data_IF_803448405698
#
_entry.id   IF_803448405698
#
_cell.length_a   1.000
_cell.length_b   1.000
_cell.length_c   1.000
_cell.angle_alpha   90.00
_cell.angle_beta   90.00
_cell.angle_gamma   90.00
#
_symmetry.space_group_name_H-M   'P 1'
#
loop_
_entity.id
_entity.type
_entity.pdbx_description
1 polymer ?
#
# COMPACT_ATOMS: atom_id res chain seq x y z
N UNK A 1 -22.51 8.04 -13.44
CA UNK A 1 -21.62 9.41 -13.83
C UNK A 1 -20.77 9.48 -14.72
N UNK A 2 -21.20 10.46 -15.30
CA UNK A 2 -20.58 11.21 -16.52
C UNK A 2 -18.88 10.82 -16.34
N UNK A 3 -17.94 10.19 -17.26
CA UNK A 3 -16.66 10.83 -16.95
C UNK A 3 -16.48 12.18 -17.42
N UNK A 4 -15.52 12.62 -16.59
CA UNK A 4 -15.13 13.85 -16.88
C UNK A 4 -15.46 14.93 -15.71
N UNK A 5 -16.51 14.51 -14.67
CA UNK A 5 -17.05 15.35 -13.87
C UNK A 5 -15.68 14.71 -12.39
N UNK A 6 -16.14 16.25 -11.40
CA UNK A 6 -15.16 15.67 -10.10
C UNK A 6 -16.69 15.23 -9.13
N UNK A 7 -15.79 14.48 -8.84
CA UNK A 7 -16.50 13.31 -6.98
C UNK A 7 -16.39 13.84 -5.99
N UNK A 8 -17.16 14.53 -5.20
CA UNK A 8 -16.61 15.27 -3.72
C UNK A 8 -16.51 14.23 -2.76
N UNK A 9 -15.68 14.90 -2.03
CA UNK A 9 -15.64 13.74 -0.31
C UNK A 9 -15.18 12.54 -0.17
N UNK A 10 -13.84 12.23 -1.43
CA UNK A 10 -13.13 11.40 -1.17
C UNK A 10 -11.62 11.51 0.10
N UNK A 11 -11.41 10.39 0.52
CA UNK A 11 -10.46 10.70 1.70
C UNK A 11 -9.30 9.77 0.54
N UNK A 12 -8.22 10.74 0.90
CA UNK A 12 -6.81 10.75 0.20
C UNK A 12 -6.03 10.05 1.49
N UNK A 13 -5.42 8.83 1.36
CA UNK A 13 -4.24 8.32 2.18
C UNK A 13 -3.24 8.06 1.69
N UNK A 14 -2.17 7.34 1.85
CA UNK A 14 -0.70 6.59 0.90
C UNK A 14 -0.67 5.31 1.86
N UNK A 15 -0.24 4.38 1.14
CA UNK A 15 0.58 3.18 1.50
C UNK A 15 1.90 3.13 0.92
N UNK A 16 3.03 2.76 1.09
CA UNK A 16 4.49 2.38 1.27
C UNK A 16 4.63 0.90 0.77
N UNK A 17 6.02 0.93 0.09
CA UNK A 17 6.58 -0.33 0.74
C UNK A 17 7.38 -0.23 2.07
N UNK A 18 7.20 -0.87 3.18
CA UNK A 18 7.79 -0.72 4.35
C UNK A 18 9.19 -0.97 4.01
N UNK A 19 10.61 -0.29 4.52
CA UNK A 19 11.63 -0.84 4.47
C UNK A 19 12.14 -1.39 5.60
N UNK A 20 13.09 -3.03 5.76
CA UNK A 20 13.16 -2.94 6.68
C UNK A 20 14.40 -2.34 7.31
N UNK A 21 15.32 -1.51 6.34
CA UNK A 21 15.73 -0.66 6.50
C UNK A 21 15.40 0.62 7.58
N UNK A 22 13.99 0.91 7.89
CA UNK A 22 13.71 2.12 8.12
C UNK A 22 14.46 2.21 9.77
N UNK A 23 14.77 3.07 9.93
CA UNK A 23 15.28 3.65 11.92
C UNK A 23 14.19 3.03 12.42
N UNK A 24 12.50 2.98 12.50
CA UNK A 24 11.79 2.64 13.42
C UNK A 24 12.15 1.02 13.67
N UNK A 25 12.38 0.34 12.83
CA UNK A 25 13.15 -1.00 13.35
C UNK A 25 14.67 -1.28 13.50
N UNK A 26 15.32 -0.48 13.91
CA UNK A 26 16.72 -0.31 13.94
C UNK A 26 17.79 -1.47 14.95
N UNK A 27 16.24 -1.00 16.25
CA UNK A 27 16.72 -2.19 17.40
C UNK A 27 15.77 -3.63 17.80
N UNK A 28 15.03 -3.14 16.62
CA UNK A 28 14.07 -4.87 16.63
C UNK A 28 15.35 -6.01 16.68
N UNK A 29 14.82 -6.74 17.49
CA UNK A 29 15.33 -8.90 17.04
C UNK A 29 15.26 -8.68 15.32
N UNK A 30 15.81 -9.66 15.04
CA UNK A 30 15.53 -10.78 13.95
C UNK A 30 14.69 -11.99 14.16
N UNK A 31 14.15 -12.23 13.37
CA UNK A 31 13.07 -13.45 13.65
C UNK A 31 13.18 -14.20 12.26
N UNK A 32 12.83 -15.44 12.21
CA UNK A 32 11.87 -16.12 11.30
C UNK A 32 10.91 -16.32 10.82
N UNK A 33 10.15 -15.88 9.72
CA UNK A 33 9.13 -16.12 9.32
C UNK A 33 8.54 -17.13 8.62
N UNK A 34 7.30 -17.42 8.97
CA UNK A 34 6.56 -18.24 7.68
C UNK A 34 6.54 -17.98 5.92
N UNK A 35 7.14 -19.31 6.01
CA UNK A 35 7.22 -18.63 3.89
C UNK A 35 8.54 -18.22 3.61
N UNK A 36 9.68 -17.37 4.44
CA UNK A 36 10.81 -16.76 3.95
C UNK A 36 12.11 -17.73 4.40
N UNK A 37 13.09 -17.37 4.11
CA UNK A 37 14.49 -18.00 4.21
C UNK A 37 15.14 -16.79 4.91
N UNK A 38 15.91 -16.95 6.04
CA UNK A 38 16.80 -15.94 6.76
C UNK A 38 15.82 -15.39 8.05
N UNK A 39 16.19 -14.34 8.39
CA UNK A 39 15.68 -13.97 9.63
C UNK A 39 15.61 -12.11 9.55
N UNK A 40 14.65 -11.50 9.89
CA UNK A 40 14.15 -10.62 9.27
C UNK A 40 13.75 -9.51 10.50
N UNK A 41 13.60 -8.11 10.60
CA UNK A 41 13.19 -7.54 11.56
C UNK A 41 12.13 -7.98 12.43
N UNK A 42 11.53 -8.17 13.27
CA UNK A 42 10.17 -8.53 14.23
C UNK A 42 9.13 -6.96 13.75
N UNK A 43 9.75 -6.15 13.94
CA UNK A 43 8.42 -4.83 13.42
C UNK A 43 8.05 -4.63 12.01
N UNK A 44 9.36 -4.80 11.32
CA UNK A 44 9.24 -4.86 10.43
C UNK A 44 8.29 -5.78 9.56
N UNK A 45 8.12 -7.08 10.12
CA UNK A 45 7.25 -8.00 9.75
C UNK A 45 5.80 -7.75 10.16
N UNK A 46 5.81 -7.51 11.38
CA UNK A 46 4.68 -7.86 12.15
C UNK A 46 3.93 -6.40 13.09
N UNK A 47 4.73 -5.57 13.09
CA UNK A 47 4.36 -4.52 13.58
C UNK A 47 2.96 -3.59 13.27
N UNK A 48 2.25 -3.67 14.32
CA UNK A 48 0.73 -2.71 13.49
C UNK A 48 0.98 -1.48 13.26
N UNK A 49 0.25 -0.95 11.79
CA UNK A 49 0.01 0.09 10.81
C UNK A 49 1.73 0.50 10.73
N UNK A 50 2.79 -0.44 11.05
CA UNK A 50 4.02 -0.03 10.35
C UNK A 50 4.26 -1.46 9.07
N UNK A 51 4.26 -2.31 9.92
CA UNK A 51 5.15 -3.42 8.88
C UNK A 51 4.21 -4.46 8.20
N UNK A 52 4.86 -4.84 7.46
CA UNK A 52 4.70 -5.78 6.11
C UNK A 52 3.05 -6.23 6.39
N UNK A 53 2.59 -6.96 7.10
CA UNK A 53 1.62 -7.10 7.86
C UNK A 53 0.41 -5.93 7.74
N UNK A 54 0.44 -5.15 8.02
CA UNK A 54 -0.15 -3.45 7.73
C UNK A 54 -0.35 -2.98 6.01
N UNK A 55 1.44 -2.92 5.68
CA UNK A 55 1.66 -2.17 4.39
C UNK A 55 1.18 -2.83 3.08
N UNK A 56 1.11 -4.63 3.77
CA UNK A 56 0.87 -5.65 2.59
C UNK A 56 2.43 -5.82 2.16
N UNK A 57 3.53 -4.75 1.85
CA UNK A 57 4.50 -5.43 0.91
C UNK A 57 5.56 -4.85 1.92
N UNK A 58 7.06 -5.26 1.95
CA UNK A 58 8.06 -4.74 2.69
C UNK A 58 9.41 -5.14 1.53
N UNK A 59 10.64 -4.28 1.50
CA UNK A 59 11.62 -4.34 1.37
C UNK A 59 12.69 -5.20 2.31
N UNK A 60 13.26 -6.20 2.16
CA UNK A 60 14.25 -6.58 3.52
C UNK A 60 15.39 -5.30 3.02
N UNK A 61 16.39 -5.93 3.79
CA UNK A 61 17.91 -5.48 4.11
C UNK A 61 18.47 -5.59 2.67
N UNK A 62 18.43 -7.08 2.04
CA UNK A 62 18.95 -7.42 0.97
C UNK A 62 18.26 -6.69 -0.27
N UNK A 63 17.41 -5.85 -0.27
CA UNK A 63 16.78 -5.34 -1.49
C UNK A 63 15.52 -6.17 -1.76
N UNK A 64 15.50 -7.40 -1.79
CA UNK A 64 14.17 -8.42 -2.08
C UNK A 64 12.86 -7.86 -1.28
N UNK A 65 11.84 -8.00 -2.30
CA UNK A 65 10.21 -7.75 -1.75
C UNK A 65 9.83 -8.70 -1.05
N UNK A 66 9.11 -8.65 -0.03
CA UNK A 66 8.67 -9.53 0.72
C UNK A 66 6.66 -9.17 0.43
N UNK A 67 5.87 -10.14 0.49
CA UNK A 67 4.02 -9.44 0.78
C UNK A 67 3.99 -11.06 1.52
N UNK A 68 2.67 -10.90 1.91
CA UNK A 68 1.73 -11.68 2.76
C UNK A 68 1.45 -12.95 1.52
N UNK A 69 1.36 -14.00 1.89
CA UNK A 69 1.33 -14.99 0.54
C UNK A 69 -0.58 -15.20 1.25
N UNK A 70 -0.53 -14.66 0.82
CA UNK A 70 -2.48 -14.71 0.63
C UNK A 70 -3.54 -16.26 0.31
N UNK A 71 -2.54 -17.18 -0.37
CA UNK A 71 -2.89 -18.22 -0.81
C UNK A 71 -3.26 -19.04 0.99
N UNK A 72 -2.34 -18.48 2.08
CA UNK A 72 -2.35 -19.19 3.33
C UNK A 72 -3.33 -18.55 4.00
N UNK A 73 -3.99 -17.27 3.80
CA UNK A 73 -4.92 -16.50 4.22
C UNK A 73 -4.32 -15.10 4.89
N UNK A 74 -5.01 -14.17 5.21
CA UNK A 74 -4.53 -12.93 5.64
C UNK A 74 -4.01 -13.30 6.81
N UNK A 75 -3.19 -11.39 6.71
CA UNK A 75 -2.36 -11.25 8.41
C UNK A 75 -3.15 -11.94 9.33
N UNK A 76 -1.97 -12.27 10.35
CA UNK A 76 -2.55 -13.56 11.76
C UNK A 76 -1.12 -13.36 12.19
N UNK A 77 -0.81 -11.94 12.56
CA UNK A 77 0.35 -11.55 13.66
C UNK A 77 1.35 -12.69 13.11
N UNK A 78 2.24 -13.49 14.35
CA UNK A 78 3.34 -14.08 14.15
C UNK A 78 2.80 -15.25 13.21
N UNK A 79 1.57 -15.99 12.79
CA UNK A 79 1.18 -16.99 12.33
C UNK A 79 1.21 -16.74 10.47
N UNK A 80 0.98 -15.70 10.48
CA UNK A 80 1.61 -14.60 9.13
C UNK A 80 2.23 -15.07 8.23
N UNK A 81 1.95 -16.22 7.15
CA UNK A 81 2.83 -16.56 5.75
C UNK A 81 3.34 -15.21 4.90
N UNK A 82 4.31 -15.56 4.84
CA UNK A 82 5.05 -14.55 3.61
C UNK A 82 5.36 -15.27 2.58
N UNK A 83 5.84 -14.49 1.07
CA UNK A 83 6.11 -15.18 -0.15
C UNK A 83 7.14 -14.03 -0.61
N UNK A 84 8.09 -14.20 -1.33
CA UNK A 84 8.62 -13.35 -2.40
C UNK A 84 8.01 -12.53 -3.25
N UNK A 85 8.08 -11.52 -3.19
CA UNK A 85 7.41 -10.59 -4.71
C UNK A 85 6.88 -9.20 -3.98
N UNK A 86 6.26 -8.30 -4.95
CA UNK A 86 5.41 -7.50 -4.58
C UNK A 86 3.91 -7.28 -4.70
N UNK A 87 3.12 -7.25 -3.43
CA UNK A 87 1.58 -7.45 -3.46
C UNK A 87 0.70 -6.88 -4.65
N UNK A 88 -0.35 -7.12 -5.15
CA UNK A 88 -1.01 -5.83 -5.78
C UNK A 88 -2.11 -6.90 -6.01
N UNK A 89 -3.28 -6.45 -6.52
CA UNK A 89 -5.07 -7.00 -6.49
C UNK A 89 -4.70 -7.33 -8.05
N UNK A 90 -4.13 -6.23 -9.13
CA UNK A 90 -4.40 -6.60 -10.48
C UNK A 90 -2.82 -6.53 -11.25
N UNK A 91 -2.01 -5.65 -10.52
CA UNK A 91 -0.82 -5.57 -11.39
C UNK A 91 0.24 -4.72 -10.27
N UNK A 92 1.60 -5.13 -10.86
CA UNK A 92 2.26 -4.76 -9.75
C UNK A 92 2.47 -3.45 -9.65
N UNK A 93 2.19 -2.43 -8.75
CA UNK A 93 1.96 -1.00 -8.16
C UNK A 93 3.44 -0.23 -8.75
N UNK A 94 2.89 0.70 -9.44
CA UNK A 94 3.87 1.99 -9.96
C UNK A 94 4.16 3.36 -9.25
N UNK A 95 4.98 3.67 -8.42
CA UNK A 95 4.72 4.65 -7.37
C UNK A 95 4.24 5.99 -8.04
N UNK A 96 3.75 6.58 -7.17
CA UNK A 96 2.63 7.82 -7.55
C UNK A 96 1.89 7.94 -9.39
N UNK A 97 1.58 6.57 -9.64
CA UNK A 97 0.82 6.43 -10.36
C UNK A 97 -0.43 5.33 -9.86
N UNK A 98 0.10 4.22 -9.51
CA UNK A 98 -1.53 3.67 -9.08
C UNK A 98 -2.19 3.56 -7.46
N UNK A 99 -2.91 3.81 -7.51
CA UNK A 99 -4.27 3.36 -6.15
C UNK A 99 -5.28 2.54 -6.04
N UNK A 100 -4.89 2.30 -4.86
CA UNK A 100 -6.11 1.05 -4.39
C UNK A 100 -7.13 1.78 -4.04
N UNK A 101 -8.38 1.36 -4.31
CA UNK A 101 -10.09 2.39 -4.37
C UNK A 101 -10.79 0.96 -4.01
N UNK A 102 -12.29 1.59 -3.96
CA UNK A 102 -13.49 0.95 -3.57
C UNK A 102 -14.26 0.37 -4.66
N UNK A 103 -14.42 -1.09 -5.52
CA UNK A 103 -14.17 -1.21 -7.33
C UNK A 103 -15.75 -0.80 -6.91
N UNK A 104 -16.46 -0.62 -6.28
CA UNK A 104 -18.01 -0.30 -6.38
C UNK A 104 -18.54 1.33 -6.51
N UNK A 105 -17.64 2.25 -6.11
CA UNK A 105 -17.25 3.79 -5.96
C UNK A 105 -16.73 4.30 -7.93
N UNK A 106 -15.23 3.67 -7.92
CA UNK A 106 -13.99 3.34 -9.11
C UNK A 106 -13.75 2.18 -9.62
N UNK A 107 -14.16 1.70 -10.66
CA UNK A 107 -13.66 -0.15 -11.66
C UNK A 107 -12.17 0.25 -11.53
N UNK A 108 -11.98 -1.07 -11.50
CA UNK A 108 -10.37 -1.59 -11.51
C UNK A 108 -9.96 -0.57 -13.16
N UNK A 109 -8.72 -0.29 -13.58
CA UNK A 109 -8.41 0.30 -14.77
C UNK A 109 -8.79 1.89 -14.93
N UNK A 110 -9.38 1.99 -14.28
CA UNK A 110 -10.22 3.57 -14.44
C UNK A 110 -8.74 4.57 -14.07
N UNK A 111 -8.83 5.49 -15.03
CA UNK A 111 -7.55 6.58 -15.11
C UNK A 111 -8.16 8.16 -14.43
N UNK A 112 -7.30 8.58 -13.11
CA UNK A 112 -8.04 9.06 -12.26
C UNK A 112 -7.27 10.72 -12.49
N UNK A 113 -7.20 11.64 -12.13
CA UNK A 113 -6.51 12.90 -11.27
C UNK A 113 -7.74 13.09 -9.70
N UNK A 114 -6.91 13.30 -8.75
CA UNK A 114 -7.34 13.76 -7.77
C UNK A 114 -6.92 15.07 -7.49
N UNK A 115 -8.01 16.29 -7.01
CA UNK A 115 -7.40 17.27 -7.03
C UNK A 115 -6.53 18.05 -5.80
N UNK A 116 -6.17 17.45 -5.01
CA UNK A 116 -5.02 17.06 -3.95
C UNK A 116 -3.51 17.19 -4.64
N UNK A 117 -3.32 16.93 -6.06
CA UNK A 117 -2.24 16.42 -6.73
C UNK A 117 -2.34 16.80 -8.05
N UNK A 118 -2.13 18.45 -7.96
CA UNK A 118 -3.08 18.84 -9.45
C UNK A 118 -1.53 18.03 -10.53
N UNK A 119 -1.89 18.01 -11.61
CA UNK A 119 -1.18 17.45 -13.12
C UNK A 119 -0.72 15.64 -12.70
N UNK A 120 -1.34 15.23 -11.89
CA UNK A 120 -0.63 14.27 -11.88
C UNK A 120 -2.15 12.83 -12.41
N UNK A 121 -1.89 11.96 -13.00
CA UNK A 121 -2.66 10.71 -13.62
C UNK A 121 -2.19 9.87 -12.45
N UNK A 122 -3.26 9.10 -12.03
CA UNK A 122 -3.27 7.64 -11.47
C UNK A 122 -4.12 6.66 -12.33
N UNK A 123 -3.59 5.45 -11.62
CA UNK A 123 -4.81 4.43 -12.35
C UNK A 123 -5.12 3.53 -11.01
N UNK A 124 -6.62 3.37 -10.93
CA UNK A 124 -6.59 2.50 -10.28
C UNK A 124 -6.54 0.43 -10.50
N UNK A 125 -5.44 0.30 -9.83
CA UNK A 125 -4.79 -1.13 -9.97
C UNK A 125 -4.81 -1.42 -8.36
N UNK A 126 -5.40 -1.50 -7.93
CA UNK A 126 -5.15 -2.02 -6.44
C UNK A 126 -6.66 -1.91 -5.60
N UNK A 127 -6.64 -2.91 -4.68
CA UNK A 127 -8.17 -3.02 -3.74
C UNK A 127 -7.25 -2.92 -1.66
N UNK A 128 -8.11 -2.53 -1.34
CA UNK A 128 -7.21 -2.88 0.23
C UNK A 128 -8.55 -3.00 0.98
N UNK A 129 -8.68 -4.45 2.15
CA UNK A 129 -9.75 -4.76 3.26
C UNK A 129 -10.02 -3.16 3.26
N UNK A 130 -8.89 -1.48 3.97
CA UNK A 130 -9.25 -0.83 4.26
C UNK A 130 -10.07 0.02 3.70
N UNK A 131 -10.09 -0.28 2.34
CA UNK A 131 -10.22 1.06 1.27
C UNK A 131 -12.15 0.76 0.62
N UNK A 132 -12.35 1.35 1.47
CA UNK A 132 -14.03 0.98 1.01
C UNK A 132 -14.55 2.70 0.82
N UNK A 133 -15.83 2.61 0.13
CA UNK A 133 -16.71 3.58 -0.23
C UNK A 133 -15.16 4.66 -1.09
N UNK A 134 -15.59 6.22 -0.83
CA UNK A 134 -15.19 6.92 -1.18
C UNK A 134 -13.82 7.50 -0.72
N UNK A 135 -12.69 6.23 -0.63
CA UNK A 135 -11.71 5.86 -0.16
C UNK A 135 -10.52 5.75 -1.11
N UNK A 136 -9.45 6.67 -1.39
CA UNK A 136 -8.27 6.19 -2.10
C UNK A 136 -6.73 6.03 -1.45
N UNK A 137 -6.32 5.27 -1.93
CA UNK A 137 -5.08 5.21 -1.43
C UNK A 137 -3.66 5.32 -2.41
N UNK A 138 -3.22 6.31 -2.12
CA UNK A 138 -2.32 5.96 -3.09
C UNK A 138 -0.63 5.37 -3.02
N UNK A 139 -0.46 4.71 -3.61
CA UNK A 139 1.15 4.45 -3.85
C UNK A 139 2.03 5.43 -3.62
N UNK A 140 2.95 5.33 -2.63
CA UNK A 140 3.95 5.98 -2.70
C UNK A 140 5.55 5.05 -3.31
N UNK A 141 5.33 3.75 -2.89
CA UNK A 141 6.35 2.76 -3.13
C UNK A 141 7.70 2.83 -2.53
N UNK A 142 8.64 2.44 -2.19
CA UNK A 142 9.72 2.54 -1.18
C UNK A 142 9.98 3.44 -0.47
N UNK A 143 9.28 3.77 0.72
CA UNK A 143 9.46 5.07 1.25
C UNK A 143 9.75 4.82 3.03
N UNK A 144 9.97 5.96 3.25
CA UNK A 144 10.06 5.83 4.81
C UNK A 144 9.28 5.94 5.89
N UNK A 145 8.54 5.47 6.39
CA UNK A 145 7.50 5.37 7.60
C UNK A 145 7.25 7.09 7.69
N UNK A 146 8.46 7.65 8.19
CA UNK A 146 8.05 8.91 8.57
C UNK A 146 7.62 9.65 6.76
N UNK A 147 8.52 9.63 5.74
CA UNK A 147 8.50 10.52 4.84
C UNK A 147 6.49 10.19 4.33
N UNK A 148 6.63 8.77 4.45
CA UNK A 148 4.60 8.42 3.76
C UNK A 148 3.65 9.27 5.13
N UNK A 149 4.27 8.80 6.62
CA UNK A 149 3.02 9.44 7.07
C UNK A 149 2.92 11.01 7.15
N UNK A 150 3.93 11.93 6.57
CA UNK A 150 3.97 13.28 6.13
C UNK A 150 3.06 13.88 5.34
N UNK A 151 2.76 12.62 4.55
CA UNK A 151 1.87 12.91 3.41
C UNK A 151 0.32 12.86 4.20
N UNK A 152 0.01 12.60 5.51
CA UNK A 152 -1.19 12.52 6.02
C UNK A 152 -2.19 12.04 5.23
N UNK A 153 -3.81 12.81 5.54
CA UNK A 153 -4.84 12.29 5.18
C UNK A 153 -5.81 13.69 4.67
N UNK A 154 -5.97 13.59 3.64
CA UNK A 154 -6.69 14.29 2.80
C UNK A 154 -7.78 14.44 2.81
N UNK A 155 -8.70 15.77 2.68
CA UNK A 155 -9.98 15.51 1.84
C UNK A 155 -9.47 15.72 0.22
N UNK A 156 -10.24 15.52 -0.42
CA UNK A 156 -10.02 15.80 -2.33
C UNK A 156 -11.39 15.61 -2.55
N UNK A 157 -11.46 15.95 -3.96
CA UNK A 157 -12.15 15.93 -5.11
C UNK A 157 -11.40 14.72 -6.34
N UNK A 158 -11.79 14.10 -6.72
CA UNK A 158 -11.60 13.10 -8.10
C UNK A 158 -12.38 12.95 -8.89
N UNK A 159 -11.71 13.01 -10.19
CA UNK A 159 -11.95 12.24 -11.03
C UNK A 159 -11.55 11.31 -12.45
N UNK A 160 -12.74 11.08 -12.52
CA UNK A 160 -12.64 9.78 -13.65
C UNK A 160 -11.94 10.20 -15.12
N UNK A 161 -11.10 9.73 -15.82
CA UNK A 161 -10.85 10.45 -16.81
C UNK A 161 -11.16 9.08 -17.67
N UNK A 162 -11.71 9.74 -19.20
CA UNK A 162 -12.29 9.06 -20.37
C UNK A 162 -10.80 8.11 -20.96
#
# INVERSE_FOLDING_TARGET
>A
MAAGDWMEGFVITHYIIVMETDPVFAHDKKVKANGLEGEYREGFLFKAKTGVTFQGTGQTESGEFITINWSKGGPKGRDTWFTKGIGGTWKNPVKWESVAVDRSVIPLGSRLEIESYPGRKFVAWDTGGGINGKHIDVFLGPTSLSEGNAYGRKKSRVRILK
#
